data_IF_218339330981
#
_entry.id   IF_218339330981
#
_cell.length_a   1.000
_cell.length_b   1.000
_cell.length_c   1.000
_cell.angle_alpha   90.00
_cell.angle_beta   90.00
_cell.angle_gamma   90.00
#
_symmetry.space_group_name_H-M   'P 1'
#
loop_
_entity.id
_entity.type
_entity.pdbx_description
1 polymer ?
#
# COMPACT_ATOMS: atom_id res chain seq x y z
N UNK A 1 30.72 11.28 2.71
CA UNK A 1 31.07 12.29 1.93
C UNK A 1 30.26 13.61 2.03
N UNK A 2 31.90 14.81 2.30
CA UNK A 2 31.40 15.95 2.51
C UNK A 2 31.36 16.50 1.07
N UNK A 3 30.63 17.61 0.98
CA UNK A 3 30.34 18.69 0.44
C UNK A 3 30.93 20.11 0.95
N UNK A 4 31.79 20.27 1.14
CA UNK A 4 32.79 21.86 1.07
C UNK A 4 31.29 22.43 -0.29
N UNK A 5 31.59 24.05 0.25
CA UNK A 5 31.93 25.12 -0.43
C UNK A 5 30.86 25.47 -1.97
N UNK A 6 30.14 26.48 -1.20
CA UNK A 6 30.07 27.92 -2.25
C UNK A 6 29.18 28.23 -2.11
N UNK A 7 30.17 29.67 -1.24
CA UNK A 7 29.76 30.55 -0.90
C UNK A 7 29.89 31.45 -1.84
N UNK A 8 28.95 31.86 -2.67
CA UNK A 8 29.53 33.04 -4.01
C UNK A 8 29.12 34.40 -3.36
N UNK A 9 29.87 35.30 -3.11
CA UNK A 9 29.80 36.59 -2.74
C UNK A 9 29.29 37.50 -4.12
N UNK A 10 28.54 38.46 -4.07
CA UNK A 10 27.83 39.84 -4.73
C UNK A 10 28.27 40.74 -4.43
N UNK A 11 29.67 40.92 -5.30
CA UNK A 11 30.49 42.36 -5.37
C UNK A 11 30.16 43.31 -5.87
N UNK A 12 29.44 44.25 -5.16
CA UNK A 12 28.59 45.07 -6.04
C UNK A 12 30.28 46.10 -6.29
N UNK A 13 30.15 46.25 -7.59
CA UNK A 13 31.52 46.69 -8.57
C UNK A 13 30.32 48.44 -8.55
N UNK A 14 31.11 49.10 -7.83
CA UNK A 14 30.65 50.78 -7.91
C UNK A 14 31.48 51.43 -8.73
N UNK A 15 30.92 51.61 -10.12
CA UNK A 15 31.48 52.23 -11.27
C UNK A 15 31.18 53.74 -10.81
N UNK A 16 32.85 53.96 -11.05
CA UNK A 16 33.41 55.16 -10.47
C UNK A 16 33.09 56.07 -12.11
N UNK A 17 32.24 56.66 -12.43
CA UNK A 17 32.34 57.75 -13.42
C UNK A 17 33.47 58.90 -13.59
N UNK A 18 34.48 59.06 -14.11
CA UNK A 18 34.96 60.17 -14.32
C UNK A 18 34.09 61.36 -15.29
N UNK A 19 34.05 62.37 -14.55
CA UNK A 19 33.34 63.20 -15.93
C UNK A 19 34.34 64.19 -15.68
N UNK A 20 35.14 65.02 -16.96
CA UNK A 20 36.10 66.01 -17.31
C UNK A 20 35.60 67.07 -16.94
N UNK A 21 37.33 67.54 -16.77
CA UNK A 21 37.60 69.60 -16.85
C UNK A 21 36.76 69.96 -17.87
N UNK A 22 36.36 70.79 -17.80
CA UNK A 22 36.30 72.27 -18.79
C UNK A 22 35.77 73.43 -18.33
N UNK A 23 36.80 74.50 -18.20
CA UNK A 23 36.86 76.11 -18.69
C UNK A 23 36.32 76.70 -18.86
N UNK A 24 37.25 77.86 -18.89
CA UNK A 24 36.57 79.31 -18.45
C UNK A 24 35.75 80.24 -18.65
N UNK A 25 35.27 80.64 -18.49
CA UNK A 25 34.01 81.68 -19.16
C UNK A 25 33.72 82.37 -18.33
N UNK A 26 34.38 83.80 -18.38
CA UNK A 26 34.02 85.11 -17.59
C UNK A 26 32.63 85.93 -18.38
N UNK A 27 31.50 86.30 -18.02
CA UNK A 27 30.53 87.43 -17.95
C UNK A 27 29.95 87.83 -17.42
N UNK A 28 29.75 88.96 -16.22
CA UNK A 28 28.25 89.98 -16.60
C UNK A 28 27.62 89.51 -15.52
N UNK A 29 27.11 90.29 -14.33
CA UNK A 29 26.02 90.43 -13.65
C UNK A 29 25.00 90.89 -14.36
N UNK A 30 23.22 90.27 -14.75
CA UNK A 30 22.33 91.30 -14.68
C UNK A 30 21.95 90.74 -12.78
N UNK A 31 21.33 91.95 -12.24
CA UNK A 31 20.21 91.89 -11.52
C UNK A 31 19.02 91.37 -11.37
N UNK A 32 18.89 90.20 -11.34
CA UNK A 32 17.31 89.91 -11.33
C UNK A 32 16.74 88.70 -10.42
N UNK A 33 16.68 89.52 -9.22
CA UNK A 33 15.95 88.98 -7.96
C UNK A 33 14.36 87.79 -8.38
N UNK A 34 13.86 87.78 -9.70
CA UNK A 34 13.06 87.18 -9.84
C UNK A 34 13.53 85.14 -10.45
N UNK A 35 14.34 85.52 -10.85
CA UNK A 35 14.55 84.45 -11.59
C UNK A 35 15.31 83.45 -10.83
N UNK A 36 15.91 83.16 -9.51
CA UNK A 36 15.81 82.25 -8.45
C UNK A 36 15.20 81.53 -7.91
N UNK A 37 13.67 82.06 -7.94
CA UNK A 37 13.14 81.48 -7.29
C UNK A 37 12.31 80.06 -8.26
N UNK A 38 12.88 79.76 -9.78
CA UNK A 38 11.87 78.90 -10.41
C UNK A 38 13.39 78.15 -10.66
N UNK A 39 14.73 77.98 -10.73
CA UNK A 39 15.34 76.89 -10.36
C UNK A 39 15.29 75.71 -9.52
N UNK A 40 15.13 76.80 -8.20
CA UNK A 40 14.60 75.86 -6.69
C UNK A 40 13.48 75.03 -7.25
N UNK A 41 12.44 75.35 -7.59
CA UNK A 41 11.26 75.03 -7.73
C UNK A 41 11.35 73.44 -8.64
N UNK A 42 11.46 73.97 -9.74
CA UNK A 42 12.41 72.62 -10.78
C UNK A 42 13.64 71.89 -9.78
N UNK A 43 14.47 72.22 -9.06
CA UNK A 43 15.06 70.62 -8.60
C UNK A 43 14.15 70.38 -7.77
N UNK A 44 13.51 71.05 -7.10
CA UNK A 44 12.65 70.10 -5.89
C UNK A 44 11.57 69.35 -6.40
N UNK A 45 10.90 69.75 -7.80
CA UNK A 45 10.14 68.54 -8.88
C UNK A 45 11.10 67.64 -9.16
N UNK A 46 11.70 67.52 -10.01
CA UNK A 46 12.77 67.15 -9.84
C UNK A 46 13.26 65.36 -9.02
N UNK A 47 13.42 66.07 -7.45
CA UNK A 47 13.35 65.11 -6.54
C UNK A 47 12.37 64.59 -6.27
N UNK A 48 10.87 65.21 -6.03
CA UNK A 48 9.51 64.97 -5.86
C UNK A 48 9.23 63.75 -7.07
N UNK A 49 9.66 63.98 -7.87
CA UNK A 49 9.25 62.65 -9.12
C UNK A 49 10.08 61.80 -9.15
N UNK A 50 12.16 62.20 -8.70
CA UNK A 50 12.51 60.38 -8.21
C UNK A 50 11.82 60.18 -7.15
N UNK A 51 12.09 60.55 -5.82
CA UNK A 51 11.47 59.85 -4.66
C UNK A 51 9.75 58.98 -5.21
N UNK A 52 9.43 59.51 -6.02
CA UNK A 52 7.91 59.14 -6.88
C UNK A 52 8.23 57.83 -7.23
N UNK A 53 9.19 58.16 -8.09
CA UNK A 53 9.82 56.93 -8.94
C UNK A 53 10.39 56.00 -8.25
N UNK A 54 10.98 56.10 -7.43
CA UNK A 54 11.81 55.18 -6.83
C UNK A 54 10.41 54.00 -5.87
N UNK A 55 9.91 54.81 -5.15
CA UNK A 55 8.66 54.40 -3.86
C UNK A 55 7.76 53.71 -5.26
N UNK A 56 7.48 53.93 -6.55
CA UNK A 56 6.80 53.30 -7.34
C UNK A 56 7.43 51.66 -7.19
N UNK A 57 8.99 52.00 -7.73
CA UNK A 57 9.67 50.49 -7.90
C UNK A 57 10.17 49.59 -6.85
N UNK A 58 9.99 50.42 -5.71
CA UNK A 58 10.19 49.67 -4.39
C UNK A 58 8.76 49.01 -4.36
N UNK A 59 7.18 50.05 -3.99
CA UNK A 59 6.72 49.00 -4.35
C UNK A 59 6.04 47.68 -5.20
N UNK A 60 6.63 47.79 -6.43
CA UNK A 60 6.48 46.91 -7.42
C UNK A 60 7.01 45.61 -7.02
N UNK A 61 8.67 45.90 -6.87
CA UNK A 61 9.13 45.43 -6.42
C UNK A 61 8.99 44.00 -5.01
N UNK A 62 8.71 44.88 -4.35
CA UNK A 62 7.79 44.39 -3.01
C UNK A 62 6.64 43.28 -3.19
N UNK A 63 5.90 43.75 -4.14
CA UNK A 63 4.85 42.95 -4.71
C UNK A 63 5.50 41.78 -5.59
N UNK A 64 6.57 41.84 -6.84
CA UNK A 64 6.96 40.87 -7.34
C UNK A 64 7.42 39.66 -6.20
N UNK A 65 8.48 40.28 -4.99
CA UNK A 65 9.43 39.29 -4.11
C UNK A 65 8.23 38.85 -3.67
N UNK A 66 7.03 39.47 -3.33
CA UNK A 66 5.45 38.29 -2.23
C UNK A 66 5.24 37.19 -2.88
N UNK A 67 5.02 37.35 -4.62
CA UNK A 67 4.54 36.89 -5.11
C UNK A 67 5.02 35.18 -5.00
N UNK A 68 6.34 35.97 -5.71
CA UNK A 68 7.52 34.81 -5.77
C UNK A 68 7.99 33.99 -3.88
N UNK A 69 7.38 34.99 -3.20
CA UNK A 69 7.85 33.96 -2.17
C UNK A 69 6.65 33.11 -1.51
N UNK A 70 5.52 33.46 -1.89
CA UNK A 70 4.61 32.54 -1.53
C UNK A 70 4.63 31.32 -3.58
N UNK A 71 5.08 31.08 -4.00
CA UNK A 71 4.96 30.43 -4.84
C UNK A 71 6.58 28.96 -5.06
N UNK A 72 7.47 29.86 -4.04
CA UNK A 72 8.21 28.92 -3.32
C UNK A 72 8.03 28.22 -2.52
N UNK A 73 7.46 29.18 -1.56
CA UNK A 73 6.32 27.75 -0.34
C UNK A 73 5.32 27.25 -0.76
N UNK A 74 4.68 27.10 -1.91
CA UNK A 74 4.14 26.02 -2.69
C UNK A 74 4.96 24.86 -3.59
N UNK A 75 5.66 25.60 -3.89
CA UNK A 75 6.93 24.41 -4.58
C UNK A 75 7.47 23.42 -3.35
N UNK A 76 7.99 24.20 -2.40
CA UNK A 76 8.57 23.27 -1.05
C UNK A 76 7.58 22.22 -0.49
N UNK A 77 5.99 22.62 -0.28
CA UNK A 77 5.50 21.83 -0.20
C UNK A 77 5.09 20.75 -0.79
N UNK A 78 4.72 20.39 -2.39
CA UNK A 78 4.95 20.09 -3.23
C UNK A 78 6.06 18.99 -3.59
N UNK A 79 7.43 19.28 -3.16
CA UNK A 79 8.75 18.80 -3.15
C UNK A 79 8.59 17.77 -1.58
N UNK A 80 7.83 18.26 -0.60
CA UNK A 80 8.38 17.44 0.28
C UNK A 80 7.19 16.61 0.52
N UNK A 81 5.58 16.67 0.04
CA UNK A 81 4.77 15.41 -0.84
C UNK A 81 5.26 14.40 -1.51
N UNK A 82 6.10 15.27 -2.77
CA UNK A 82 7.56 13.94 -3.41
C UNK A 82 8.24 12.97 -2.98
N UNK A 83 8.89 13.88 -1.84
CA UNK A 83 9.65 13.12 -1.16
C UNK A 83 9.34 11.78 -0.16
N UNK A 84 8.10 12.49 0.42
CA UNK A 84 7.33 11.36 1.46
C UNK A 84 6.43 10.22 0.70
N UNK A 85 6.02 10.25 -0.63
CA UNK A 85 5.75 9.89 -1.52
C UNK A 85 6.84 8.49 -1.75
N UNK A 86 7.61 8.69 -2.51
CA UNK A 86 9.33 8.12 -2.98
C UNK A 86 9.96 7.43 -1.43
N UNK A 87 9.45 8.19 -0.91
CA UNK A 87 10.18 7.07 0.26
C UNK A 87 9.41 6.25 0.95
N UNK A 88 7.94 6.35 0.90
CA UNK A 88 7.00 5.75 0.91
C UNK A 88 7.47 4.44 0.17
N UNK A 89 7.45 4.51 -1.15
CA UNK A 89 7.66 3.47 -2.29
C UNK A 89 8.85 2.64 -2.15
N UNK A 90 9.98 3.05 -1.80
CA UNK A 90 11.22 2.68 -1.55
C UNK A 90 11.33 1.33 -0.11
N UNK A 91 10.27 2.18 0.29
CA UNK A 91 9.59 1.33 2.14
C UNK A 91 9.16 -0.13 1.34
N UNK A 92 8.50 -0.06 0.55
CA UNK A 92 7.56 -1.09 0.00
C UNK A 92 8.53 -1.96 -1.11
N UNK A 93 9.21 -0.88 -2.01
CA UNK A 93 10.18 -1.99 -2.54
C UNK A 93 11.29 -2.83 -1.67
N UNK A 94 11.51 -2.09 -0.50
CA UNK A 94 12.60 -2.85 0.04
C UNK A 94 11.91 -4.05 0.85
N UNK A 95 10.74 -4.00 1.34
CA UNK A 95 9.95 -5.34 2.18
C UNK A 95 9.69 -6.36 0.62
N UNK A 96 9.35 -5.96 -0.56
CA UNK A 96 9.31 -6.97 -1.55
C UNK A 96 10.76 -7.76 -1.57
N UNK A 97 11.96 -6.81 -2.02
CA UNK A 97 13.21 -7.09 -1.78
C UNK A 97 14.04 -8.43 -1.02
N UNK A 98 13.09 -8.07 0.44
CA UNK A 98 13.75 -8.53 1.55
C UNK A 98 13.24 -9.69 1.72
N UNK A 99 11.77 -9.78 1.27
CA UNK A 99 10.82 -10.89 1.08
C UNK A 99 11.34 -11.81 0.00
N UNK A 100 11.96 -11.39 -1.33
CA UNK A 100 12.27 -12.11 -2.24
C UNK A 100 13.57 -12.95 -1.96
N UNK A 101 14.57 -12.13 -0.73
CA UNK A 101 16.34 -12.33 -0.33
C UNK A 101 15.72 -13.87 0.70
N UNK A 102 14.25 -13.50 1.55
CA UNK A 102 14.38 -14.35 2.57
C UNK A 102 13.70 -15.69 1.80
N UNK A 103 13.17 -15.86 0.70
CA UNK A 103 12.52 -16.90 -0.35
C UNK A 103 13.54 -17.49 -1.11
N UNK A 104 14.37 -16.76 -1.29
CA UNK A 104 15.95 -17.50 -2.24
C UNK A 104 16.57 -18.33 -1.48
N UNK A 105 16.75 -17.57 -0.36
CA UNK A 105 17.67 -18.51 0.39
C UNK A 105 17.64 -19.62 1.68
N UNK A 106 15.97 -20.31 1.12
CA UNK A 106 15.72 -21.49 1.65
C UNK A 106 16.00 -22.27 0.80
N UNK A 107 16.16 -23.81 1.21
CA UNK A 107 16.98 -25.01 0.85
C UNK A 107 15.92 -25.57 -0.39
N UNK A 108 16.30 -25.91 -1.56
CA UNK A 108 16.14 -26.58 -2.60
C UNK A 108 14.81 -27.47 -2.30
N UNK A 109 14.08 -27.95 -1.55
CA UNK A 109 13.61 -28.52 -1.11
C UNK A 109 11.88 -28.16 -1.27
N UNK A 110 11.93 -26.64 -1.02
CA UNK A 110 10.98 -25.85 -1.36
C UNK A 110 10.95 -25.15 -2.81
N UNK A 111 11.09 -26.33 -3.92
CA UNK A 111 9.81 -25.97 -5.09
C UNK A 111 8.59 -25.83 -4.57
N UNK A 112 8.29 -24.18 -4.74
CA UNK A 112 7.00 -23.10 -4.45
C UNK A 112 6.27 -24.01 -5.33
N UNK A 113 5.22 -24.62 -5.21
CA UNK A 113 3.55 -24.10 -5.97
C UNK A 113 3.46 -23.21 -6.77
N UNK A 114 4.15 -22.18 -6.03
CA UNK A 114 3.65 -20.29 -6.71
C UNK A 114 4.82 -20.15 -7.36
N UNK A 115 6.41 -20.89 -7.54
CA UNK A 115 7.80 -20.72 -8.12
C UNK A 115 8.36 -21.43 -8.32
N UNK A 116 8.50 -20.92 -9.93
CA UNK A 116 8.96 -22.43 -10.62
C UNK A 116 8.50 -23.15 -11.37
N UNK A 117 7.48 -22.72 -11.66
CA UNK A 117 7.37 -23.36 -13.11
C UNK A 117 7.49 -22.53 -14.26
N UNK A 118 8.76 -23.49 -14.31
CA UNK A 118 9.27 -22.88 -15.88
C UNK A 118 8.14 -22.74 -16.74
N UNK A 119 7.66 -21.24 -16.91
CA UNK A 119 7.67 -20.35 -18.12
C UNK A 119 8.21 -20.35 -18.68
N UNK A 120 8.27 -21.91 -19.41
CA UNK A 120 8.87 -22.02 -20.96
C UNK A 120 8.23 -20.71 -21.56
N UNK A 121 9.43 -20.13 -22.10
CA UNK A 121 9.50 -18.74 -22.95
C UNK A 121 7.95 -19.02 -23.45
N UNK A 122 7.24 -19.09 -23.46
CA UNK A 122 5.89 -18.96 -24.14
C UNK A 122 5.71 -17.66 -25.34
N UNK A 123 4.76 -17.88 -26.37
CA UNK A 123 4.56 -16.85 -26.85
C UNK A 123 4.25 -15.66 -26.06
N UNK A 124 4.54 -14.54 -25.75
CA UNK A 124 3.61 -13.30 -24.87
C UNK A 124 2.36 -13.50 -25.34
N UNK A 125 2.05 -13.58 -26.69
CA UNK A 125 0.53 -13.56 -26.90
C UNK A 125 -0.45 -14.74 -26.69
N UNK A 126 0.43 -15.94 -25.80
CA UNK A 126 -0.60 -17.04 -25.50
C UNK A 126 -0.90 -16.53 -23.92
N UNK A 127 0.34 -16.15 -23.25
CA UNK A 127 0.30 -16.03 -21.86
C UNK A 127 -0.91 -14.51 -21.50
N UNK A 128 -0.53 -13.44 -22.73
CA UNK A 128 -1.76 -12.63 -22.34
C UNK A 128 -3.30 -13.00 -23.03
N UNK A 129 -3.46 -13.78 -23.46
CA UNK A 129 -4.73 -14.44 -24.06
C UNK A 129 -5.00 -15.54 -22.57
N UNK A 130 -4.18 -15.76 -21.78
CA UNK A 130 -4.18 -16.71 -21.04
C UNK A 130 -4.47 -15.55 -19.56
N UNK A 131 -4.11 -14.81 -19.68
CA UNK A 131 -4.33 -13.69 -18.23
C UNK A 131 -5.86 -13.31 -18.71
N UNK A 132 -5.98 -13.10 -20.04
CA UNK A 132 -7.66 -12.09 -19.79
C UNK A 132 -8.85 -13.41 -19.66
N UNK A 133 -8.38 -14.52 -20.10
CA UNK A 133 -8.81 -15.70 -19.51
C UNK A 133 -9.56 -15.90 -18.37
N UNK A 134 -8.20 -15.73 -17.40
CA UNK A 134 -8.59 -15.40 -15.77
C UNK A 134 -9.17 -14.67 -15.16
N UNK A 135 -8.78 -13.34 -15.70
CA UNK A 135 -9.20 -12.06 -15.76
C UNK A 135 -10.75 -11.90 -15.58
N UNK A 136 -11.16 -12.75 -16.96
CA UNK A 136 -12.64 -13.03 -16.75
C UNK A 136 -13.69 -14.26 -16.38
N UNK A 137 -12.92 -14.75 -15.98
CA UNK A 137 -13.28 -16.29 -15.38
C UNK A 137 -14.56 -15.66 -14.11
N UNK A 138 -15.42 -16.35 -14.36
CA UNK A 138 -16.50 -16.36 -13.18
C UNK A 138 -16.59 -17.97 -12.43
N UNK A 139 -17.28 -17.71 -11.48
CA UNK A 139 -17.51 -18.44 -10.04
C UNK A 139 -17.95 -20.08 -11.09
N UNK A 140 -19.15 -20.02 -11.66
CA UNK A 140 -19.87 -20.81 -12.54
C UNK A 140 -18.73 -21.78 -12.99
N UNK A 141 -17.56 -21.02 -13.90
CA UNK A 141 -16.41 -22.16 -14.12
C UNK A 141 -15.36 -22.32 -13.37
N UNK A 142 -15.10 -21.71 -12.55
CA UNK A 142 -13.88 -22.17 -11.45
C UNK A 142 -14.28 -23.02 -10.50
N UNK A 143 -15.72 -23.32 -10.59
CA UNK A 143 -16.42 -23.88 -8.95
C UNK A 143 -15.95 -25.56 -9.50
N UNK A 144 -16.66 -25.84 -10.84
CA UNK A 144 -16.49 -27.85 -11.44
C UNK A 144 -15.54 -28.06 -11.11
N UNK A 145 -14.27 -27.19 -11.90
CA UNK A 145 -12.64 -27.47 -12.12
C UNK A 145 -12.11 -27.79 -10.85
N UNK A 146 -12.58 -26.95 -9.48
CA UNK A 146 -12.05 -26.68 -8.30
C UNK A 146 -12.86 -28.07 -7.85
N UNK A 147 -14.03 -28.40 -7.46
CA UNK A 147 -14.72 -29.75 -7.54
C UNK A 147 -13.96 -31.08 -8.35
N UNK A 148 -13.23 -30.85 -9.40
CA UNK A 148 -12.98 -31.64 -10.01
C UNK A 148 -11.32 -31.92 -9.51
N UNK A 149 -10.84 -31.12 -9.50
CA UNK A 149 -9.26 -31.19 -8.54
C UNK A 149 -9.40 -32.18 -7.08
N UNK A 150 -10.77 -31.55 -6.60
CA UNK A 150 -10.71 -32.15 -4.83
C UNK A 150 -10.97 -33.68 -5.02
N UNK A 151 -11.86 -34.39 -6.16
CA UNK A 151 -12.02 -35.76 -6.03
C UNK A 151 -10.82 -35.87 -6.70
N UNK A 152 -10.06 -35.78 -7.73
CA UNK A 152 -8.32 -36.21 -8.42
C UNK A 152 -7.66 -36.30 -7.09
N UNK A 153 -7.46 -35.48 -5.99
CA UNK A 153 -6.56 -35.04 -5.14
C UNK A 153 -7.12 -35.69 -4.35
N UNK A 154 -8.51 -36.18 -3.83
CA UNK A 154 -8.85 -36.91 -2.76
C UNK A 154 -8.51 -38.30 -2.60
N UNK A 155 -8.86 -38.94 -3.77
CA UNK A 155 -7.97 -40.15 -4.50
C UNK A 155 -6.99 -40.59 -4.08
N UNK A 156 -5.74 -39.58 -3.99
CA UNK A 156 -4.29 -39.45 -4.41
C UNK A 156 -4.05 -39.88 -2.20
N UNK A 157 -4.74 -39.04 -1.75
CA UNK A 157 -4.96 -38.84 -0.04
C UNK A 157 -4.76 -39.90 -0.32
N UNK A 158 -5.73 -40.49 -0.43
CA UNK A 158 -6.18 -42.02 0.42
C UNK A 158 -5.00 -43.25 0.60
N UNK A 159 -3.95 -43.01 -0.47
CA UNK A 159 -3.05 -43.47 -0.67
C UNK A 159 -1.55 -43.26 -0.12
N UNK A 160 -2.00 -41.63 0.72
CA UNK A 160 -0.57 -41.54 1.04
C UNK A 160 -0.36 -41.26 2.78
N UNK A 161 0.54 -42.40 3.11
CA UNK A 161 0.84 -42.62 4.52
C UNK A 161 1.27 -41.12 5.26
N UNK A 162 1.17 -40.96 6.06
CA UNK A 162 1.78 -39.82 6.80
C UNK A 162 2.86 -40.22 7.81
N UNK A 163 3.48 -39.83 7.86
CA UNK A 163 4.26 -38.84 7.41
C UNK A 163 4.63 -38.89 5.98
N UNK A 164 3.42 -38.07 5.20
CA UNK A 164 4.13 -38.08 3.51
C UNK A 164 5.21 -37.52 3.00
N UNK A 165 6.83 -37.68 3.46
CA UNK A 165 7.88 -36.75 3.73
C UNK A 165 9.04 -37.57 2.32
N UNK A 166 8.21 -38.71 1.84
CA UNK A 166 9.29 -39.02 0.20
C UNK A 166 8.45 -38.24 -0.82
N UNK A 167 9.55 -37.74 -0.83
CA UNK A 167 9.45 -37.17 -2.29
C UNK A 167 9.51 -37.65 -3.75
N UNK A 168 9.99 -38.84 -3.53
CA UNK A 168 10.07 -39.79 -4.94
C UNK A 168 9.16 -40.94 -4.60
N UNK A 169 7.56 -40.66 -3.52
CA UNK A 169 6.79 -41.54 -3.57
C UNK A 169 5.93 -41.08 -5.24
N UNK A 170 5.19 -41.80 -5.89
CA UNK A 170 5.05 -41.99 -6.91
C UNK A 170 3.44 -41.54 -6.79
N UNK A 171 2.83 -41.65 -5.41
CA UNK A 171 1.51 -41.07 -5.08
C UNK A 171 1.58 -39.25 -4.61
N UNK A 172 2.61 -38.96 -3.92
CA UNK A 172 3.43 -37.63 -3.94
C UNK A 172 3.52 -36.98 -4.78
N UNK A 173 4.00 -37.22 -5.73
CA UNK A 173 4.49 -37.02 -6.99
C UNK A 173 3.39 -36.57 -7.74
N UNK A 174 2.12 -37.58 -8.09
CA UNK A 174 0.73 -37.20 -8.51
C UNK A 174 0.42 -36.20 -7.66
N UNK A 175 -0.26 -36.06 -6.09
CA UNK A 175 -0.57 -35.30 -5.67
C UNK A 175 0.35 -33.58 -5.96
N UNK A 176 1.72 -33.26 -6.17
CA UNK A 176 2.22 -32.60 -6.32
C UNK A 176 1.68 -32.19 -7.92
N UNK A 177 1.62 -33.02 -8.70
CA UNK A 177 1.70 -32.27 -9.91
C UNK A 177 -0.36 -31.98 -9.74
N UNK A 178 -1.09 -32.61 -9.16
CA UNK A 178 -2.21 -31.82 -8.68
C UNK A 178 -2.26 -30.58 -8.36
N UNK A 179 -1.63 -30.56 -7.33
CA UNK A 179 -2.15 -29.17 -6.51
C UNK A 179 -0.99 -28.43 -7.21
N UNK A 180 0.15 -28.00 -8.19
CA UNK A 180 0.45 -27.38 -9.09
C UNK A 180 -0.17 -26.93 -10.05
N UNK A 181 -0.91 -27.89 -10.43
CA UNK A 181 -1.84 -27.14 -11.69
C UNK A 181 -2.89 -26.52 -11.45
N UNK A 182 -3.44 -27.26 -9.52
CA UNK A 182 -4.77 -25.90 -9.57
C UNK A 182 -4.15 -24.87 -8.83
N UNK A 183 -3.18 -25.04 -8.44
CA UNK A 183 -2.51 -23.54 -7.73
C UNK A 183 -1.62 -22.59 -8.66
N UNK A 184 -0.89 -23.42 -9.83
CA UNK A 184 -1.12 -22.04 -11.16
C UNK A 184 -2.43 -21.20 -11.29
N UNK A 185 -3.73 -22.09 -11.89
CA UNK A 185 -4.73 -21.39 -12.17
C UNK A 185 -5.08 -20.43 -10.57
N UNK A 186 -5.28 -20.90 -9.77
CA UNK A 186 -5.60 -20.07 -8.42
C UNK A 186 -4.97 -19.08 -8.22
N UNK A 187 -3.81 -19.06 -8.32
CA UNK A 187 -2.44 -17.94 -8.16
C UNK A 187 -3.02 -16.73 -9.27
N UNK A 188 -3.30 -16.97 -10.61
CA UNK A 188 -3.78 -16.29 -11.47
C UNK A 188 -4.94 -15.88 -11.38
N UNK A 189 -5.69 -16.37 -10.75
CA UNK A 189 -7.41 -16.06 -10.00
C UNK A 189 -6.98 -15.01 -8.89
N UNK A 190 -6.14 -14.54 -8.10
CA UNK A 190 -6.21 -14.41 -6.87
C UNK A 190 -4.95 -12.84 -7.17
N UNK A 191 -4.25 -13.09 -8.59
CA UNK A 191 -3.75 -11.80 -8.82
C UNK A 191 -4.49 -10.74 -10.03
N UNK A 192 -5.55 -11.81 -10.26
CA UNK A 192 -5.80 -10.99 -11.66
C UNK A 192 -7.49 -10.45 -11.95
N UNK A 193 -8.24 -11.62 -11.03
CA UNK A 193 -9.48 -11.47 -10.63
C UNK A 193 -10.01 -11.04 -9.09
N UNK A 194 -9.80 -10.51 -8.28
CA UNK A 194 -9.59 -9.84 -6.97
C UNK A 194 -11.44 -9.75 -6.44
N UNK A 195 -12.34 -9.80 -7.44
CA UNK A 195 -13.71 -10.07 -7.27
C UNK A 195 -14.28 -11.50 -6.86
N UNK A 196 -14.00 -12.11 -7.62
CA UNK A 196 -13.79 -13.43 -7.83
C UNK A 196 -13.45 -14.62 -6.66
N UNK A 197 -12.44 -14.09 -6.21
CA UNK A 197 -11.45 -14.46 -4.57
C UNK A 197 -12.19 -13.97 -4.01
N UNK A 198 -12.75 -13.03 -3.69
CA UNK A 198 -13.57 -12.34 -2.46
C UNK A 198 -14.95 -12.93 -2.74
N UNK A 199 -15.48 -13.34 -3.58
CA UNK A 199 -16.74 -14.07 -3.82
C UNK A 199 -16.66 -15.58 -3.01
N UNK A 200 -16.19 -16.24 -3.80
CA UNK A 200 -15.75 -17.55 -3.54
C UNK A 200 -15.15 -17.78 -1.91
N UNK A 201 -14.43 -16.66 -1.33
CA UNK A 201 -13.59 -16.69 -0.01
C UNK A 201 -15.29 -16.81 1.14
N UNK A 202 -16.21 -15.86 0.35
CA UNK A 202 -17.36 -15.81 1.39
C UNK A 202 -18.63 -16.86 0.64
N UNK A 203 -18.62 -17.98 -0.10
CA UNK A 203 -19.14 -18.55 -0.27
C UNK A 203 -19.11 -20.08 0.00
N UNK A 204 -20.69 -21.20 0.23
CA UNK A 204 -20.16 -22.39 0.60
C UNK A 204 -20.41 -22.88 -1.02
N UNK A 205 -19.25 -23.47 -1.32
CA UNK A 205 -19.27 -24.40 -2.34
C UNK A 205 -20.48 -25.58 -2.97
N UNK A 206 -21.21 -25.87 -2.02
CA UNK A 206 -22.57 -26.77 -2.35
C UNK A 206 -23.26 -25.92 -2.88
N UNK A 207 -24.26 -24.90 -1.47
CA UNK A 207 -25.30 -24.27 -1.78
C UNK A 207 -25.54 -22.92 -2.65
N UNK A 208 -24.26 -22.89 -2.78
CA UNK A 208 -23.42 -21.36 -3.18
C UNK A 208 -24.29 -20.32 -2.80
N UNK A 209 -24.73 -20.18 -1.87
CA UNK A 209 -25.05 -19.09 -0.65
C UNK A 209 -23.44 -18.50 0.09
N UNK A 210 -23.82 -17.57 0.53
CA UNK A 210 -23.03 -16.67 1.27
C UNK A 210 -22.78 -17.45 2.69
N UNK A 211 -21.49 -18.12 3.30
CA UNK A 211 -21.88 -18.72 4.36
C UNK A 211 -20.51 -18.56 4.93
N UNK A 212 -19.88 -18.58 5.91
CA UNK A 212 -19.20 -18.50 7.20
C UNK A 212 -18.77 -19.73 7.52
N UNK A 213 -17.37 -20.14 7.51
CA UNK A 213 -16.95 -21.37 8.42
C UNK A 213 -16.99 -20.66 9.50
N UNK A 214 -17.22 -22.05 10.38
CA UNK A 214 -17.12 -21.90 12.37
C UNK A 214 -15.90 -21.66 12.45
N UNK A 215 -15.54 -21.39 13.61
CA UNK A 215 -13.85 -21.51 14.16
C UNK A 215 -13.51 -22.63 14.31
N UNK A 216 -14.43 -23.23 14.17
CA UNK A 216 -13.86 -24.93 14.92
C UNK A 216 -13.53 -25.72 13.44
N UNK A 217 -14.45 -25.34 12.32
CA UNK A 217 -13.68 -25.79 11.02
C UNK A 217 -12.17 -25.57 10.60
N UNK A 218 -11.85 -24.45 10.65
CA UNK A 218 -10.65 -24.55 10.61
C UNK A 218 -9.54 -25.14 11.71
N UNK A 219 -10.10 -25.12 12.91
CA UNK A 219 -9.33 -26.36 14.19
C UNK A 219 -9.01 -27.40 13.23
N UNK A 220 -10.16 -28.29 12.95
CA UNK A 220 -10.02 -29.64 12.42
C UNK A 220 -9.32 -29.33 11.20
N UNK A 221 -9.24 -28.56 10.06
CA UNK A 221 -8.38 -28.35 8.85
C UNK A 221 -7.67 -28.14 9.14
N UNK A 222 -6.38 -27.62 10.54
CA UNK A 222 -5.18 -27.31 10.89
C UNK A 222 -5.09 -28.81 11.60
N UNK A 223 -5.55 -29.72 12.55
CA UNK A 223 -5.37 -30.53 13.04
C UNK A 223 -5.30 -32.02 11.61
N UNK A 224 -5.63 -31.68 10.77
CA UNK A 224 -5.60 -32.58 9.90
C UNK A 224 -3.95 -32.34 9.52
N UNK A 225 -3.49 -31.36 8.99
CA UNK A 225 -1.98 -30.60 8.45
C UNK A 225 -0.91 -31.20 9.03
N UNK A 226 -1.12 -31.45 10.29
CA UNK A 226 0.00 -32.02 11.60
C UNK A 226 1.35 -30.89 10.90
N UNK A 227 1.33 -30.14 11.10
CA UNK A 227 1.97 -28.88 10.68
C UNK A 227 3.45 -29.23 11.86
N UNK A 228 4.75 -28.59 11.65
CA UNK A 228 5.74 -28.85 11.93
C UNK A 228 5.73 -27.59 13.43
N UNK A 229 6.22 -27.28 14.32
CA UNK A 229 6.91 -26.59 14.74
C UNK A 229 7.22 -25.43 14.21
N UNK A 230 8.39 -25.23 13.22
CA UNK A 230 8.78 -24.52 12.79
C UNK A 230 7.47 -23.55 11.31
N UNK A 231 7.05 -24.82 10.63
CA UNK A 231 5.72 -24.03 10.04
C UNK A 231 4.77 -23.56 10.84
N UNK A 232 4.44 -23.76 12.03
CA UNK A 232 3.54 -23.19 12.80
C UNK A 232 4.35 -22.01 13.43
N UNK A 233 5.28 -21.44 13.37
CA UNK A 233 6.91 -20.36 13.60
C UNK A 233 6.38 -19.50 12.17
N UNK A 234 6.75 -20.10 10.65
CA UNK A 234 6.34 -19.06 10.01
C UNK A 234 5.01 -18.80 9.99
N UNK A 235 4.18 -19.66 10.30
CA UNK A 235 2.51 -19.09 9.68
C UNK A 235 2.50 -18.00 10.62
N UNK A 236 2.63 -18.17 12.08
CA UNK A 236 2.47 -17.11 13.12
C UNK A 236 3.46 -15.70 12.47
N UNK A 237 4.73 -15.76 12.40
CA UNK A 237 5.42 -14.82 12.00
C UNK A 237 4.74 -13.98 10.15
N UNK A 238 4.00 -14.77 9.48
CA UNK A 238 3.54 -14.16 8.01
C UNK A 238 1.94 -13.42 8.70
N UNK A 239 1.65 -14.06 10.23
CA UNK A 239 0.14 -13.51 10.28
C UNK A 239 0.12 -12.54 10.96
N UNK A 240 1.18 -12.00 11.84
CA UNK A 240 1.78 -10.71 13.02
C UNK A 240 1.68 -9.97 11.98
N UNK A 241 2.97 -10.13 10.51
CA UNK A 241 2.86 -9.08 9.45
C UNK A 241 2.10 -8.49 8.58
N UNK A 242 0.94 -9.51 8.23
CA UNK A 242 -0.27 -9.57 7.60
C UNK A 242 -1.01 -8.42 8.64
N UNK A 243 -1.21 -8.76 10.07
CA UNK A 243 -2.04 -7.87 11.07
C UNK A 243 -1.31 -6.50 10.61
N UNK A 244 -0.12 -6.23 11.23
CA UNK A 244 0.63 -4.98 11.34
C UNK A 244 0.39 -4.30 9.61
N UNK A 245 0.27 -4.80 8.40
CA UNK A 245 -0.12 -4.28 7.41
C UNK A 245 -1.06 -3.72 7.21
N UNK A 246 -2.36 -4.34 7.47
CA UNK A 246 -3.45 -4.50 7.35
C UNK A 246 -4.29 -3.64 8.66
N UNK A 247 -3.46 -3.28 9.71
CA UNK A 247 -3.72 -1.93 11.00
C UNK A 247 -3.77 -0.79 9.96
N UNK A 248 -2.24 -0.40 9.65
CA UNK A 248 -2.26 0.70 8.46
C UNK A 248 -3.17 1.00 7.84
N UNK A 249 -3.50 -0.07 7.17
CA UNK A 249 -4.52 0.48 5.89
C UNK A 249 -6.13 0.71 6.60
N UNK A 250 -6.40 -0.12 7.73
CA UNK A 250 -7.54 0.06 8.18
C UNK A 250 -7.77 1.60 9.01
N UNK A 251 -6.67 2.22 9.36
CA UNK A 251 -6.59 3.28 9.99
C UNK A 251 -6.12 4.41 8.97
N UNK A 252 -6.09 3.92 7.58
CA UNK A 252 -5.79 5.05 6.36
C UNK A 252 -7.58 5.11 6.13
N UNK A 253 -7.89 3.90 5.68
CA UNK A 253 -9.58 3.91 5.27
C UNK A 253 -10.74 4.99 6.42
N UNK A 254 -10.17 4.47 7.78
CA UNK A 254 -11.01 5.36 8.61
C UNK A 254 -10.69 6.73 8.47
N UNK A 255 -9.87 7.00 7.69
CA UNK A 255 -9.43 8.62 7.65
C UNK A 255 -9.80 9.14 6.23
N UNK A 256 -10.25 8.42 5.58
CA UNK A 256 -10.91 8.44 3.73
C UNK A 256 -12.28 8.41 4.23
N UNK A 257 -12.78 7.53 5.04
CA UNK A 257 -14.25 7.41 4.98
C UNK A 257 -14.90 8.48 6.09
N UNK A 258 -13.78 8.97 6.60
CA UNK A 258 -14.53 10.09 7.62
C UNK A 258 -14.36 11.47 6.47
N UNK A 259 -13.29 11.94 5.85
CA UNK A 259 -13.48 12.94 5.17
C UNK A 259 -14.97 12.66 4.01
N UNK A 260 -15.06 11.47 3.44
CA UNK A 260 -16.38 11.40 2.30
C UNK A 260 -17.09 11.69 3.07
N UNK A 261 -17.72 10.91 4.80
CA UNK A 261 -18.63 11.55 5.28
C UNK A 261 -19.04 12.39 5.74
N UNK A 262 -17.90 13.56 5.89
CA UNK A 262 -17.59 15.06 6.26
C UNK A 262 -17.90 15.74 5.27
N UNK A 263 -18.60 15.42 3.94
CA UNK A 263 -18.81 16.16 2.61
C UNK A 263 -19.35 16.86 3.40
N UNK A 264 -19.82 18.35 2.75
CA UNK A 264 -21.54 19.27 2.95
C UNK A 264 -22.66 18.12 1.86
N UNK A 265 -23.16 17.34 2.66
CA UNK A 265 -24.11 16.75 2.10
C UNK A 265 -25.00 16.46 3.20
N UNK A 266 -25.27 16.65 4.55
CA UNK A 266 -26.57 16.96 4.65
C UNK A 266 -27.29 18.20 3.37
N UNK A 267 -28.13 17.62 2.25
CA UNK A 267 -28.39 18.32 1.48
C UNK A 267 -29.80 18.58 1.41
N UNK A 268 -29.74 20.47 1.63
CA UNK A 268 -30.62 20.51 1.78
C UNK A 268 -30.57 21.29 0.27
N UNK A 269 -31.84 20.97 -0.02
CA UNK A 269 -32.17 20.57 -1.36
C UNK A 269 -32.79 21.98 -2.50
N UNK A 270 -32.52 22.72 -1.59
CA UNK A 270 -33.59 24.03 -1.48
C UNK A 270 -32.80 25.21 -2.42
N UNK A 271 -31.68 24.99 -2.48
CA UNK A 271 -30.97 25.95 -3.82
C UNK A 271 -30.52 25.21 -4.84
N UNK A 272 -30.69 25.87 -6.12
CA UNK A 272 -30.01 25.44 -7.44
C UNK A 272 -28.64 26.46 -7.39
N UNK A 273 -27.38 26.20 -6.43
CA UNK A 273 -26.34 26.46 -6.55
C UNK A 273 -25.41 25.94 -7.42
N UNK A 274 -24.83 26.64 -8.62
CA UNK A 274 -23.88 26.03 -9.35
C UNK A 274 -22.95 25.22 -8.69
N UNK A 275 -22.94 23.65 -9.13
CA UNK A 275 -22.18 22.62 -8.84
C UNK A 275 -20.57 22.88 -8.72
N UNK A 276 -20.53 22.99 -7.45
CA UNK A 276 -18.96 23.28 -6.88
C UNK A 276 -17.94 22.61 -7.14
N UNK A 277 -17.25 22.68 -8.41
CA UNK A 277 -16.82 22.14 -8.93
C UNK A 277 -15.47 21.88 -8.46
N UNK A 278 -15.28 22.25 -6.83
CA UNK A 278 -13.89 22.06 -6.47
C UNK A 278 -14.27 21.06 -5.41
N UNK A 279 -15.34 20.89 -4.94
CA UNK A 279 -16.06 19.71 -4.21
C UNK A 279 -15.98 18.73 -4.67
N UNK A 280 -16.54 17.75 -5.96
CA UNK A 280 -16.77 17.36 -7.15
C UNK A 280 -14.66 16.41 -7.05
N UNK A 281 -13.96 17.63 -7.60
CA UNK A 281 -12.34 17.08 -7.32
C UNK A 281 -11.97 16.45 -6.02
N UNK A 282 -12.27 17.13 -4.97
CA UNK A 282 -11.49 16.53 -3.94
C UNK A 282 -12.60 15.02 -3.56
N UNK A 283 -14.02 15.01 -4.11
CA UNK A 283 -14.80 13.69 -3.83
C UNK A 283 -13.87 12.42 -4.27
N UNK A 284 -14.07 13.06 -5.90
CA UNK A 284 -12.99 12.21 -6.69
C UNK A 284 -11.62 11.87 -5.96
N UNK A 285 -10.98 12.78 -5.81
CA UNK A 285 -9.27 12.00 -5.07
C UNK A 285 -9.65 11.15 -3.76
N UNK A 286 -10.66 11.57 -2.80
CA UNK A 286 -10.78 11.09 -1.56
C UNK A 286 -11.38 9.36 -2.30
N UNK A 287 -12.51 9.01 -3.43
CA UNK A 287 -12.38 7.45 -4.14
C UNK A 287 -11.20 7.55 -4.83
N UNK A 288 -9.97 7.48 -5.05
CA UNK A 288 -8.61 7.06 -6.14
C UNK A 288 -8.37 6.66 -5.18
N UNK A 289 -7.80 7.48 -3.53
CA UNK A 289 -7.26 7.01 -2.40
C UNK A 289 -8.20 5.71 -1.70
N UNK A 290 -9.35 5.65 -1.88
CA UNK A 290 -9.80 4.52 -1.56
C UNK A 290 -9.57 3.52 -2.05
N UNK A 291 -9.75 3.32 -3.79
CA UNK A 291 -9.23 2.59 -4.29
C UNK A 291 -7.92 1.95 -4.51
N UNK A 292 -7.05 2.73 -4.39
CA UNK A 292 -5.72 2.56 -3.91
C UNK A 292 -5.18 1.87 -2.13
N UNK A 293 -5.86 2.38 -1.23
CA UNK A 293 -6.47 1.66 -0.23
C UNK A 293 -6.73 0.08 -0.52
N UNK A 294 -7.90 -0.39 -0.76
CA UNK A 294 -8.47 -1.36 -1.06
C UNK A 294 -7.21 -2.55 -1.85
N UNK A 295 -6.52 -1.59 -2.97
CA UNK A 295 -5.55 -2.49 -3.66
C UNK A 295 -4.31 -3.19 -2.76
N UNK A 296 -3.64 -2.21 -1.38
CA UNK A 296 -2.82 -2.46 -0.31
C UNK A 296 -3.73 -3.71 0.85
N UNK A 297 -4.79 -3.77 0.72
CA UNK A 297 -5.39 -4.89 1.88
C UNK A 297 -5.42 -6.04 0.42
N UNK A 298 -5.82 -6.15 -0.72
CA UNK A 298 -5.46 -6.77 -1.69
C UNK A 298 -3.99 -7.47 -1.70
N UNK A 299 -3.08 -6.53 -1.52
CA UNK A 299 -1.87 -7.09 -1.65
C UNK A 299 -1.07 -7.73 -0.93
N UNK A 300 -1.79 -7.01 0.54
CA UNK A 300 -1.56 -7.23 1.67
C UNK A 300 -1.68 -9.47 2.18
N UNK A 301 -3.55 -9.44 1.78
CA UNK A 301 -4.18 -10.73 1.52
C UNK A 301 -3.81 -11.70 0.64
N UNK A 302 -2.84 -11.37 -0.66
CA UNK A 302 -2.36 -12.02 -1.53
C UNK A 302 -0.77 -12.53 -1.21
N UNK A 303 0.12 -11.68 -0.65
CA UNK A 303 1.25 -12.19 0.18
C UNK A 303 1.12 -12.93 1.24
N UNK A 304 -0.20 -13.09 2.01
CA UNK A 304 -0.08 -13.89 2.95
C UNK A 304 -0.61 -15.42 2.24
N UNK A 305 -1.92 -15.28 1.53
CA UNK A 305 -2.15 -16.63 0.42
C UNK A 305 -0.83 -17.50 -0.42
N UNK A 306 0.06 -16.28 -0.77
CA UNK A 306 1.14 -17.08 -1.86
C UNK A 306 2.13 -17.53 -0.68
N UNK A 307 2.55 -17.04 0.52
CA UNK A 307 3.92 -17.43 1.48
C UNK A 307 2.88 -18.79 2.10
N UNK A 308 1.67 -18.84 2.63
CA UNK A 308 1.13 -19.69 3.45
C UNK A 308 0.82 -20.94 2.48
N UNK A 309 0.73 -20.94 1.14
CA UNK A 309 0.43 -22.32 0.11
C UNK A 309 1.60 -22.81 -0.99
N UNK A 310 2.96 -21.13 -0.99
CA UNK A 310 3.41 -21.45 -1.67
C UNK A 310 5.03 -21.83 -1.47
N UNK A 311 5.01 -21.52 0.22
CA UNK A 311 6.36 -21.70 1.06
C UNK A 311 6.24 -22.73 2.24
N UNK A 312 5.28 -22.19 2.69
CA UNK A 312 4.85 -23.48 4.36
C UNK A 312 4.56 -24.04 3.58
N UNK A 313 3.55 -24.99 3.21
CA UNK A 313 3.12 -26.03 3.36
C UNK A 313 3.55 -27.05 2.10
N UNK A 314 3.64 -28.26 2.12
CA UNK A 314 4.47 -29.67 1.29
C UNK A 314 3.03 -29.30 0.63
N UNK A 315 3.18 -30.25 -0.90
CA UNK A 315 2.18 -29.76 -1.58
C UNK A 315 0.83 -31.05 -0.87
N UNK A 316 0.90 -32.49 -0.42
CA UNK A 316 0.12 -32.99 0.37
C UNK A 316 -0.41 -32.07 1.85
N UNK A 317 0.37 -31.25 2.14
CA UNK A 317 -0.67 -30.40 3.52
C UNK A 317 -1.42 -29.52 2.44
N UNK A 318 -1.16 -28.79 1.15
CA UNK A 318 -1.90 -27.93 0.63
C UNK A 318 -3.07 -28.65 -0.05
N UNK A 319 -2.72 -29.88 -0.59
CA UNK A 319 -4.39 -30.55 -0.73
C UNK A 319 -4.92 -31.23 0.15
N UNK A 320 -4.69 -31.73 1.49
CA UNK A 320 -5.79 -31.23 2.87
C UNK A 320 -6.03 -30.33 3.03
N UNK A 321 -5.39 -29.09 3.02
CA UNK A 321 -6.14 -28.08 3.35
C UNK A 321 -7.53 -27.68 2.31
N UNK A 322 -7.39 -28.10 0.83
CA UNK A 322 -8.27 -28.23 -0.21
C UNK A 322 -9.24 -28.96 -0.07
N UNK A 323 -9.00 -30.30 0.92
CA UNK A 323 -10.11 -31.05 0.46
C UNK A 323 -11.39 -30.99 2.33
N UNK A 324 -9.84 -30.55 3.47
CA UNK A 324 -10.66 -30.21 4.47
C UNK A 324 -11.51 -29.21 4.61
N UNK A 325 -11.22 -28.21 3.86
CA UNK A 325 -11.76 -26.89 3.77
C UNK A 325 -13.27 -27.25 3.22
N UNK A 326 -13.88 -28.06 2.30
CA UNK A 326 -15.00 -28.25 1.91
C UNK A 326 -15.89 -28.05 2.91
N UNK A 327 -16.96 -27.93 2.58
CA UNK A 327 -17.55 -27.34 1.35
C UNK A 327 -17.11 -25.60 1.17
N UNK A 328 -16.23 -24.99 1.82
CA UNK A 328 -15.85 -23.76 2.09
C UNK A 328 -14.66 -23.50 1.18
N UNK A 329 -14.17 -22.89 0.80
CA UNK A 329 -13.07 -22.16 -0.23
C UNK A 329 -11.84 -22.12 0.56
N UNK A 330 -10.58 -22.85 0.31
CA UNK A 330 -9.70 -22.60 1.24
C UNK A 330 -9.18 -21.13 1.92
N UNK A 331 -8.89 -20.51 2.98
CA UNK A 331 -9.07 -19.28 3.14
C UNK A 331 -7.82 -19.43 4.50
N UNK A 332 -6.86 -18.50 3.70
CA UNK A 332 -5.51 -18.74 4.61
C UNK A 332 -5.30 -18.12 5.64
N UNK A 333 -6.04 -16.50 5.41
CA UNK A 333 -6.31 -16.04 7.07
C UNK A 333 -7.17 -16.55 8.13
N UNK A 334 -8.09 -17.59 7.97
CA UNK A 334 -8.60 -18.15 8.38
C UNK A 334 -7.93 -19.27 9.23
N UNK A 335 -7.05 -19.89 8.25
CA UNK A 335 -6.38 -21.37 8.71
C UNK A 335 -4.86 -20.82 9.69
N UNK A 336 -4.33 -19.64 9.20
CA UNK A 336 -3.32 -18.85 10.23
C UNK A 336 -3.90 -18.32 11.19
N UNK A 337 -5.08 -18.19 11.38
CA UNK A 337 -5.65 -17.66 12.86
C UNK A 337 -6.04 -18.92 13.64
N UNK A 338 -6.66 -20.38 13.04
CA UNK A 338 -6.56 -20.94 13.81
C UNK A 338 -5.12 -21.54 14.33
N UNK A 339 -3.98 -21.88 13.32
CA UNK A 339 -2.75 -21.65 14.28
C UNK A 339 -2.71 -20.85 15.17
N UNK A 340 -3.16 -19.71 15.08
CA UNK A 340 -2.40 -18.61 16.36
C UNK A 340 -3.16 -19.19 17.73
N UNK A 341 -4.05 -19.34 17.07
CA UNK A 341 -5.46 -19.40 18.30
C UNK A 341 -5.56 -21.08 19.14
N UNK A 342 -4.74 -22.49 18.72
CA UNK A 342 -4.05 -23.55 18.80
C UNK A 342 -2.56 -23.41 19.57
N UNK A 343 -1.53 -22.41 19.11
CA UNK A 343 -0.80 -22.20 19.70
C UNK A 343 -1.00 -21.54 21.46
N UNK A 344 -1.70 -20.36 21.57
CA UNK A 344 -2.80 -19.45 22.84
C UNK A 344 -3.26 -20.54 23.73
N UNK A 345 -3.44 -21.92 23.45
CA UNK A 345 -4.23 -22.67 23.62
C UNK A 345 -3.15 -23.70 24.71
N UNK A 346 -2.02 -24.03 23.72
CA UNK A 346 -1.17 -24.94 24.15
C UNK A 346 -0.05 -24.31 25.54
N UNK A 347 0.10 -22.90 25.14
CA UNK A 347 1.11 -21.75 26.07
C UNK A 347 -0.16 -21.89 27.41
N UNK A 348 -0.99 -22.01 27.13
CA UNK A 348 -2.04 -21.53 28.58
C UNK A 348 -1.57 -22.35 30.15
N UNK A 349 -2.04 -21.46 31.19
CA UNK A 349 -1.29 -22.37 32.09
C UNK A 349 -1.32 -23.14 32.72
N UNK A 350 -2.14 -24.59 32.30
CA UNK A 350 -2.09 -25.54 32.65
C UNK A 350 -1.72 -26.40 32.76
N UNK A 351 -0.11 -26.00 33.07
CA UNK A 351 1.05 -27.42 32.73
C UNK A 351 1.72 -27.19 34.69
N UNK A 352 1.22 -26.74 35.58
CA UNK A 352 1.58 -26.75 36.94
C UNK A 352 -0.27 -26.81 37.65
N UNK A 353 0.08 -28.00 38.30
CA UNK A 353 -0.37 -28.78 39.43
C UNK A 353 -0.72 -27.58 40.04
N UNK A 354 -1.38 -26.66 40.46
CA UNK A 354 -1.58 -25.85 41.68
C UNK A 354 -2.29 -26.50 42.42
N UNK A 355 -1.58 -27.54 43.18
CA UNK A 355 -2.17 -27.53 44.60
C UNK A 355 -2.52 -26.49 45.08
N UNK A 356 -3.73 -26.64 45.08
CA UNK A 356 -4.63 -25.98 46.06
C UNK A 356 -4.38 -24.62 46.97
N UNK A 357 -4.52 -23.63 46.64
CA UNK A 357 -4.99 -22.28 47.11
C UNK A 357 -6.02 -21.30 46.91
N UNK A 358 -7.06 -21.48 47.75
CA UNK A 358 -8.68 -21.17 47.41
C UNK A 358 -7.93 -19.97 47.39
N UNK A 359 -8.94 -19.38 46.23
CA UNK A 359 -8.86 -18.03 45.97
C UNK A 359 -10.03 -17.53 45.08
N UNK A 360 -11.16 -16.77 45.45
CA UNK A 360 -12.13 -16.51 44.83
C UNK A 360 -11.71 -15.21 43.71
N UNK A 361 -12.43 -14.94 42.53
CA UNK A 361 -13.09 -14.16 42.09
C UNK A 361 -12.28 -13.19 40.71
N UNK A 362 -13.39 -13.33 39.92
CA UNK A 362 -13.14 -11.42 38.62
C UNK A 362 -11.38 -11.82 37.37
N UNK A 363 -12.33 -11.94 36.36
CA UNK A 363 -13.33 -11.64 35.78
C UNK A 363 -12.92 -11.36 34.19
N UNK A 364 -13.26 -12.29 33.37
CA UNK A 364 -12.46 -11.99 31.86
C UNK A 364 -13.16 -10.97 31.14
N UNK A 365 -12.52 -10.39 30.38
CA UNK A 365 -12.42 -9.25 29.34
C UNK A 365 -12.50 -9.73 28.06
N UNK A 366 -13.52 -10.19 27.60
CA UNK A 366 -13.99 -10.67 25.85
C UNK A 366 -13.53 -9.86 25.26
N UNK A 367 -12.69 -9.64 24.18
CA UNK A 367 -12.56 -8.78 22.91
C UNK A 367 -13.73 -9.38 21.77
N UNK A 368 -14.35 -7.88 21.55
CA UNK A 368 -15.76 -8.17 20.53
C UNK A 368 -15.11 -7.71 19.52
N UNK A 369 -14.87 -8.85 18.24
CA UNK A 369 -14.67 -8.65 16.64
C UNK A 369 -16.18 -7.52 16.60
N UNK A 370 -15.22 -6.64 15.68
CA UNK A 370 -15.78 -5.64 15.29
C UNK A 370 -15.64 -6.05 13.54
N UNK A 371 -16.45 -6.49 12.90
CA UNK A 371 -16.59 -6.48 11.25
C UNK A 371 -17.34 -5.44 10.95
#
# INVERSE_FOLDING_TARGET
MTFEGLSAGIGAAVEQHQTSSGSAGTHKKPSGKAEVGTAQKRFRARQKEKLSSLQHEVEEKTQEFSALARENEELRQRTSILEKVVSCRDEQLGMVKAFEERCSTTPEYSRSCFGSSSIHEGDPAVVAAQHELYRGMKKEQLIPQYKAFLAEVSSHLLHCQHPCCDADSPIVQKVTACVERMGAMLKHIVLLNTPLMRQLLSLNLETMQPAAAADSHWDDVITSLQLSAEQRADIMAVLELYRGLNAKVYEERKLIMAALGSGPGTLDLSAPSLLDRSGLAAEMELTERLSANLDKEHSARTLLCCFFFGKVLAPPQFAKVAVYSYPHFPDSLAVATAVARQSERLDGPTGRPSHSGSGTGSGSLGYRRVF
#
